data_IF_823270319703
#
_entry.id   IF_823270319703
#
_cell.length_a   1.000
_cell.length_b   1.000
_cell.length_c   1.000
_cell.angle_alpha   90.00
_cell.angle_beta   90.00
_cell.angle_gamma   90.00
#
_symmetry.space_group_name_H-M   'P 1'
#
loop_
_entity.id
_entity.type
_entity.pdbx_description
1 polymer ?
#
# COMPACT_ATOMS: atom_id res chain seq x y z
N UNK A 1 8.00 5.21 0.45
CA UNK A 1 6.49 5.63 0.15
C UNK A 1 6.23 5.99 -1.02
N UNK A 2 5.11 5.16 -1.47
CA UNK A 2 4.30 5.86 -2.90
C UNK A 2 3.13 6.36 -2.80
N UNK A 3 2.24 5.76 -1.76
CA UNK A 3 0.84 6.59 -1.47
C UNK A 3 0.65 7.15 -0.36
N UNK A 4 -0.53 7.72 0.12
CA UNK A 4 -0.45 8.75 1.54
C UNK A 4 -1.54 9.44 1.42
N UNK A 5 -2.42 8.31 2.04
CA UNK A 5 -4.44 9.24 2.51
C UNK A 5 -4.45 9.32 3.99
N UNK A 6 -5.17 9.86 3.81
CA UNK A 6 -5.90 10.55 5.31
C UNK A 6 -7.40 9.77 5.56
N UNK A 7 -7.40 9.26 6.53
CA UNK A 7 -8.83 8.52 6.52
C UNK A 7 -9.06 10.13 7.88
N UNK A 8 -10.77 10.64 7.13
CA UNK A 8 -11.17 11.23 7.92
C UNK A 8 -11.69 10.89 8.94
N UNK A 9 -12.44 10.14 9.06
CA UNK A 9 -13.33 9.20 10.14
C UNK A 9 -12.92 9.01 11.42
N UNK A 10 -11.51 8.74 11.12
CA UNK A 10 -10.74 7.67 11.89
C UNK A 10 -9.74 9.35 13.03
N UNK A 11 -9.27 9.89 12.00
CA UNK A 11 -8.41 10.85 12.11
C UNK A 11 -7.12 10.43 11.98
N UNK A 12 -7.12 9.53 11.06
CA UNK A 12 -5.45 8.52 11.06
C UNK A 12 -5.20 8.96 9.57
N UNK A 13 -3.80 8.93 9.97
CA UNK A 13 -2.84 8.57 8.32
C UNK A 13 -1.97 7.50 7.79
N UNK A 14 -2.32 7.09 6.46
CA UNK A 14 -1.80 5.88 6.17
C UNK A 14 -1.16 6.24 4.67
N UNK A 15 -0.11 5.05 4.85
CA UNK A 15 0.84 5.22 4.15
C UNK A 15 1.19 3.87 3.46
N UNK A 16 2.01 3.77 1.73
CA UNK A 16 2.47 2.52 1.19
C UNK A 16 3.82 2.98 0.74
N UNK A 17 4.62 1.13 0.87
CA UNK A 17 6.04 2.07 0.42
C UNK A 17 6.36 0.79 -0.40
N UNK A 18 7.45 0.59 -0.96
CA UNK A 18 7.93 0.03 -2.01
C UNK A 18 8.68 -0.92 -0.36
N UNK A 19 9.28 -1.99 0.00
CA UNK A 19 10.37 -2.42 0.22
C UNK A 19 11.68 -2.67 -0.83
N UNK A 20 12.66 -3.88 -0.17
CA UNK A 20 13.50 -4.34 -0.97
C UNK A 20 13.28 -5.81 -2.03
N UNK A 21 14.15 -6.56 -2.02
CA UNK A 21 13.40 -7.72 -2.59
C UNK A 21 12.07 -8.44 -1.76
N UNK A 22 10.99 -7.91 -1.71
CA UNK A 22 9.92 -8.23 -0.80
C UNK A 22 9.54 -7.15 0.16
N UNK A 23 8.89 -7.26 0.82
CA UNK A 23 8.97 -6.02 2.11
C UNK A 23 8.29 -5.09 1.50
N UNK A 24 7.30 -4.88 0.93
CA UNK A 24 6.02 -3.78 0.49
C UNK A 24 5.12 -3.97 1.69
N UNK A 25 4.87 -2.40 2.10
CA UNK A 25 4.18 -2.16 2.90
C UNK A 25 2.84 -1.34 3.31
N UNK A 26 2.03 -1.62 3.78
CA UNK A 26 0.80 -0.40 4.72
C UNK A 26 0.79 0.00 5.84
N UNK A 27 1.29 1.20 6.03
CA UNK A 27 1.87 1.57 7.17
C UNK A 27 0.37 2.77 7.67
N UNK A 28 0.22 2.35 9.36
CA UNK A 28 -0.42 3.34 10.02
C UNK A 28 0.39 4.46 10.40
N UNK A 29 0.41 5.67 9.87
CA UNK A 29 1.45 6.87 9.85
C UNK A 29 1.36 7.53 11.73
N UNK A 30 2.16 7.43 12.69
CA UNK A 30 2.20 7.91 13.98
C UNK A 30 3.51 9.32 13.99
N UNK A 31 2.38 9.81 14.56
CA UNK A 31 4.01 11.21 14.72
C UNK A 31 5.08 10.82 15.42
N UNK A 32 6.12 10.77 15.01
CA UNK A 32 7.29 10.48 15.80
C UNK A 32 7.79 9.03 16.14
N UNK A 33 7.33 8.36 14.97
CA UNK A 33 7.63 6.70 15.10
C UNK A 33 8.49 6.77 14.18
N UNK A 34 9.31 5.91 14.79
CA UNK A 34 10.39 4.93 13.39
C UNK A 34 9.83 3.70 12.56
N UNK A 35 9.86 3.68 11.90
CA UNK A 35 9.48 2.39 10.78
C UNK A 35 10.78 1.72 10.52
N UNK A 36 11.51 2.28 10.98
CA UNK A 36 12.70 0.42 10.75
C UNK A 36 13.18 0.73 9.61
N UNK A 37 13.34 0.93 8.16
CA UNK A 37 14.13 1.31 7.04
C UNK A 37 15.02 2.22 7.64
N UNK A 38 16.52 1.72 7.11
CA UNK A 38 17.60 0.18 6.71
C UNK A 38 17.47 -0.68 7.79
N UNK A 39 17.16 -0.12 8.99
CA UNK A 39 17.75 -0.78 10.42
C UNK A 39 16.62 -2.51 9.98
N UNK A 40 15.59 -2.24 9.51
CA UNK A 40 15.03 -3.48 9.62
C UNK A 40 14.02 -3.81 8.38
N UNK A 41 13.76 -4.45 7.69
CA UNK A 41 12.59 -4.80 6.65
C UNK A 41 12.01 -6.20 6.75
N UNK A 42 11.24 -6.37 6.28
CA UNK A 42 10.44 -8.10 6.12
C UNK A 42 10.38 -8.76 4.80
N UNK A 43 11.64 -7.49 3.97
CA UNK A 43 12.16 -7.93 2.51
C UNK A 43 13.23 -8.20 2.85
N UNK A 44 14.20 -8.98 1.57
CA UNK A 44 15.64 -9.07 1.76
C UNK A 44 16.36 -8.15 0.90
N UNK A 45 17.51 -8.35 1.27
CA UNK A 45 18.67 -7.41 0.37
C UNK A 45 18.12 -8.17 -1.08
N UNK A 46 18.23 -7.13 -2.68
CA UNK A 46 18.65 -7.91 -3.91
C UNK A 46 19.20 -9.18 -4.00
N UNK A 47 20.30 -9.42 -3.55
CA UNK A 47 20.98 -10.51 -3.26
C UNK A 47 20.64 -11.84 -2.45
N UNK A 48 19.41 -11.55 -1.52
CA UNK A 48 18.70 -12.69 -1.04
C UNK A 48 19.70 -12.57 0.50
N UNK A 49 20.47 -11.56 0.94
CA UNK A 49 20.92 -11.50 2.59
C UNK A 49 19.33 -10.66 2.98
N UNK A 50 19.36 -11.25 4.44
CA UNK A 50 18.28 -10.15 5.47
C UNK A 50 18.97 -8.69 5.59
N UNK A 51 17.97 -7.86 5.36
CA UNK A 51 18.36 -6.22 5.99
C UNK A 51 18.87 -6.42 7.42
N UNK A 52 20.33 -5.18 7.29
CA UNK A 52 20.56 -5.84 9.03
C UNK A 52 21.36 -4.32 8.95
N UNK A 53 21.36 -3.39 8.14
CA UNK A 53 22.61 -1.86 8.09
C UNK A 53 22.61 -1.41 9.51
N UNK A 54 21.61 -1.32 10.52
CA UNK A 54 22.11 -1.28 11.78
C UNK A 54 23.17 -1.74 12.46
N UNK A 55 24.00 -3.16 12.37
CA UNK A 55 25.09 -3.55 12.16
C UNK A 55 26.27 -2.78 11.82
N UNK A 56 26.26 -2.46 10.83
CA UNK A 56 26.82 -1.64 9.92
C UNK A 56 27.44 -0.06 10.18
N UNK A 57 26.19 0.43 10.54
CA UNK A 57 25.81 1.87 11.30
C UNK A 57 26.82 1.81 12.57
N UNK A 58 26.84 0.55 13.26
CA UNK A 58 26.53 0.71 14.81
C UNK A 58 25.01 1.04 15.46
N UNK A 59 24.41 1.10 15.05
CA UNK A 59 23.10 1.43 15.93
C UNK A 59 22.51 0.01 16.36
N UNK A 60 22.47 0.07 17.67
CA UNK A 60 21.54 -1.06 18.18
C UNK A 60 20.11 -0.80 18.44
N UNK A 61 19.50 -1.15 17.88
CA UNK A 61 17.63 -1.24 18.53
C UNK A 61 17.07 -2.76 18.87
N UNK A 62 15.86 -2.70 19.36
CA UNK A 62 15.14 -3.60 20.03
C UNK A 62 13.78 -3.56 18.57
N UNK A 63 13.19 -4.99 18.19
CA UNK A 63 12.01 -4.57 17.30
C UNK A 63 10.89 -3.49 17.93
N UNK A 64 10.60 -3.59 19.13
CA UNK A 64 9.72 -3.18 19.90
C UNK A 64 9.95 -1.90 19.50
N UNK A 65 11.13 -0.85 19.18
CA UNK A 65 11.49 0.52 19.06
C UNK A 65 11.28 0.42 17.41
N UNK A 66 10.78 -0.19 16.49
CA UNK A 66 9.77 -0.07 14.95
C UNK A 66 8.66 -0.22 15.20
N UNK A 67 7.73 0.63 14.54
CA UNK A 67 6.64 1.02 14.37
C UNK A 67 6.36 -0.66 13.47
N UNK A 68 5.62 -1.50 13.86
CA UNK A 68 5.81 -2.48 12.50
C UNK A 68 4.30 -2.34 11.39
N UNK A 69 4.30 -2.85 10.33
CA UNK A 69 3.48 -1.92 8.88
C UNK A 69 2.43 -2.98 9.50
N UNK A 70 0.84 -2.58 9.40
CA UNK A 70 -0.30 -3.05 9.75
C UNK A 70 -0.31 -4.40 8.50
N UNK A 71 -0.02 -4.09 7.23
CA UNK A 71 -0.13 -5.51 6.13
C UNK A 71 1.34 -5.36 5.48
N UNK A 72 2.22 -6.29 5.64
CA UNK A 72 3.12 -6.87 4.36
C UNK A 72 2.56 -7.40 2.99
N UNK A 73 3.41 -7.22 1.85
CA UNK A 73 2.65 -7.81 0.83
C UNK A 73 3.75 -8.11 0.32
N UNK A 74 5.10 -9.31 0.85
CA UNK A 74 5.84 -9.89 0.73
C UNK A 74 5.08 -11.24 -0.48
N UNK A 75 5.75 -11.64 -1.70
CA UNK A 75 6.73 -10.72 -2.39
C UNK A 75 5.68 -9.57 -2.92
N UNK A 76 7.55 -8.41 -2.95
CA UNK A 76 6.67 -7.00 -3.29
C UNK A 76 5.93 -7.01 -4.56
N UNK A 77 4.36 -6.89 -4.69
CA UNK A 77 3.97 -6.37 -6.20
C UNK A 77 4.36 -5.02 -6.41
N UNK A 78 5.04 -3.92 -5.76
CA UNK A 78 5.53 -2.55 -6.19
C UNK A 78 4.35 -2.17 -6.39
N UNK A 79 3.70 -1.73 -4.75
CA UNK A 79 2.73 -1.14 -4.15
C UNK A 79 2.64 0.52 -5.20
N UNK A 80 1.35 1.51 -5.26
CA UNK A 80 1.46 2.44 -5.46
C UNK A 80 0.70 3.52 -4.46
N UNK A 81 0.28 5.03 -5.41
CA UNK A 81 -1.15 4.95 -4.06
C UNK A 81 -2.37 4.32 -3.85
N UNK A 82 -3.24 4.51 -3.27
CA UNK A 82 -4.32 3.46 -2.43
C UNK A 82 -5.38 4.85 -2.29
N UNK A 83 -6.50 4.53 -2.02
CA UNK A 83 -7.96 5.08 -1.26
C UNK A 83 -8.26 4.32 -0.19
N UNK A 84 -9.17 4.93 1.23
CA UNK A 84 -10.25 4.73 1.67
C UNK A 84 -11.32 4.75 0.97
N UNK A 85 -12.02 3.46 0.78
CA UNK A 85 -13.00 4.21 -0.30
C UNK A 85 -14.17 4.29 0.61
N UNK A 86 -14.78 5.39 0.30
CA UNK A 86 -16.50 5.44 0.85
C UNK A 86 -17.58 5.51 -0.53
N UNK A 87 -16.92 5.08 -1.58
CA UNK A 87 -17.97 5.44 -2.62
C UNK A 87 -19.32 4.10 -2.45
N UNK A 88 -20.40 5.16 -2.65
CA UNK A 88 -21.55 4.48 -2.22
C UNK A 88 -22.05 3.52 -3.63
N UNK A 89 -21.38 3.42 -4.96
CA UNK A 89 -21.31 2.68 -5.76
C UNK A 89 -20.81 1.30 -5.80
N UNK A 90 -20.11 1.63 -4.82
CA UNK A 90 -19.15 -0.24 -4.05
C UNK A 90 -19.35 -0.38 -2.84
N UNK A 91 -20.87 -0.54 -2.36
CA UNK A 91 -20.84 -0.30 -0.95
C UNK A 91 -20.75 -1.73 -0.05
N UNK A 92 -20.16 -3.06 -0.92
CA UNK A 92 -19.25 -3.83 -0.12
C UNK A 92 -17.56 -3.50 0.29
N UNK A 93 -17.81 -2.38 -0.22
CA UNK A 93 -15.85 -1.94 -0.06
C UNK A 93 -16.35 -0.53 0.64
N UNK A 94 -16.79 -0.49 0.86
CA UNK A 94 -17.14 1.02 2.19
C UNK A 94 -15.74 0.58 3.53
N UNK A 95 -15.17 2.04 3.87
CA UNK A 95 -13.84 1.52 4.56
C UNK A 95 -12.75 0.95 3.98
N UNK A 96 -12.76 0.14 2.83
CA UNK A 96 -11.69 -0.69 2.41
C UNK A 96 -10.28 -0.19 1.95
N UNK A 97 -9.16 -0.31 1.79
CA UNK A 97 -8.60 -0.11 0.92
C UNK A 97 -8.02 -0.56 -0.14
N UNK A 98 -7.93 0.23 -1.47
CA UNK A 98 -7.95 -0.16 -2.50
C UNK A 98 -6.94 0.22 -2.99
N UNK A 99 -5.65 -0.84 -3.04
CA UNK A 99 -4.23 -0.15 -3.25
C UNK A 99 -3.79 -0.92 -4.73
N UNK A 100 -3.27 0.03 -5.77
CA UNK A 100 -3.05 -0.07 -6.71
C UNK A 100 -1.36 -0.72 -6.92
N UNK A 101 -0.82 -1.51 -7.55
CA UNK A 101 0.42 -2.05 -8.00
C UNK A 101 0.79 -2.16 -9.24
N UNK A 102 2.58 -1.72 -9.26
CA UNK A 102 3.68 -1.09 -10.44
C UNK A 102 3.78 -2.44 -11.26
N UNK A 103 4.37 -3.75 -10.29
CA UNK A 103 5.02 -4.97 -11.13
C UNK A 103 3.79 -5.68 -11.06
N UNK A 104 2.93 -5.99 -9.97
CA UNK A 104 1.90 -6.89 -10.29
C UNK A 104 0.95 -7.09 -11.07
N UNK A 105 0.79 -5.29 -11.17
CA UNK A 105 -0.33 -4.68 -12.51
C UNK A 105 -1.80 -5.14 -11.71
N UNK A 106 -2.12 -5.36 -10.53
CA UNK A 106 -3.61 -5.28 -9.94
C UNK A 106 -3.58 -4.42 -9.22
N UNK A 107 -5.22 -4.32 -8.97
CA UNK A 107 -5.67 -3.59 -7.90
C UNK A 107 -6.18 -4.61 -7.00
N UNK A 108 -5.85 -4.30 -5.49
CA UNK A 108 -5.76 -5.10 -4.31
C UNK A 108 -7.05 -4.48 -3.63
N UNK A 109 -7.71 -4.83 -3.27
CA UNK A 109 -8.91 -4.50 -1.65
C UNK A 109 -8.43 -5.16 -0.60
N UNK A 110 -7.76 -4.19 0.29
CA UNK A 110 -7.75 -4.44 1.43
C UNK A 110 -8.33 -4.48 2.87
N UNK A 111 -8.91 -5.72 3.73
CA UNK A 111 -9.64 -5.61 4.58
C UNK A 111 -8.81 -4.95 5.81
N UNK A 112 -8.73 -3.85 6.44
CA UNK A 112 -8.16 -3.54 7.91
C UNK A 112 -9.32 -3.21 9.74
N UNK A 113 -9.34 -3.53 10.16
CA UNK A 113 -10.29 -3.65 11.19
C UNK A 113 -9.60 -2.71 12.50
N UNK A 114 -9.70 -2.29 13.21
CA UNK A 114 -9.35 -1.78 14.21
C UNK A 114 -7.37 -1.87 14.10
N UNK A 115 -7.59 -1.45 12.46
CA UNK A 115 -5.48 -0.64 12.82
C UNK A 115 -4.94 -2.52 12.77
N UNK A 116 -5.61 -3.41 12.47
CA UNK A 116 -5.20 -4.96 12.15
C UNK A 116 -5.63 -5.37 10.66
N UNK A 117 -4.80 -5.68 10.05
CA UNK A 117 -5.17 -6.81 8.99
C UNK A 117 -6.08 -7.76 9.16
N UNK A 118 -6.88 -7.87 8.24
CA UNK A 118 -8.16 -8.91 8.33
C UNK A 118 -8.15 -9.90 6.68
N UNK A 119 -7.75 -9.31 5.29
CA UNK A 119 -7.53 -9.72 4.10
C UNK A 119 -7.74 -8.90 3.08
N UNK A 120 -6.44 -9.97 2.64
CA UNK A 120 -6.57 -9.10 1.04
C UNK A 120 -7.29 -10.18 0.12
N UNK A 121 -7.98 -9.47 -1.04
CA UNK A 121 -8.56 -9.76 -2.20
C UNK A 121 -7.94 -9.19 -3.79
N UNK A 122 -7.54 -9.81 -4.51
CA UNK A 122 -7.50 -9.12 -6.17
C UNK A 122 -8.73 -8.61 -6.77
N UNK A 123 -9.11 -7.40 -6.75
CA UNK A 123 -10.02 -7.30 -7.79
C UNK A 123 -9.71 -7.07 -9.21
N UNK A 124 -8.67 -6.40 -9.57
CA UNK A 124 -8.65 -6.79 -11.01
C UNK A 124 -6.96 -7.49 -11.32
N UNK A 125 -6.22 -7.92 -12.08
CA UNK A 125 -5.41 -8.30 -12.78
C UNK A 125 -5.30 -7.93 -14.53
N UNK A 126 -3.30 -7.01 -14.40
CA UNK A 126 -3.11 -7.53 -16.22
C UNK A 126 -3.78 -6.34 -16.42
N UNK A 127 -4.86 -5.25 -16.21
CA UNK A 127 -4.92 -3.89 -16.75
C UNK A 127 -4.14 -3.03 -16.84
N UNK A 128 -2.93 -2.82 -16.53
CA UNK A 128 -2.05 -1.99 -16.50
C UNK A 128 -1.27 -2.13 -15.19
N UNK A 129 -0.16 -1.07 -15.15
CA UNK A 129 0.74 -0.57 -13.71
C UNK A 129 -0.36 0.49 -13.32
N UNK A 130 -1.34 0.05 -12.41
CA UNK A 130 -1.48 0.77 -11.39
C UNK A 130 -0.43 2.03 -10.78
N UNK A 131 -0.43 3.19 -10.93
CA UNK A 131 0.42 4.41 -10.62
C UNK A 131 -0.51 4.99 -9.24
N UNK A 132 -1.72 5.12 -9.89
CA UNK A 132 -2.72 6.29 -8.79
C UNK A 132 -4.15 5.73 -9.20
N UNK A 133 -4.70 6.20 -7.86
CA UNK A 133 -6.06 5.94 -7.48
C UNK A 133 -6.55 6.89 -6.69
N UNK A 134 -7.88 7.26 -7.25
CA UNK A 134 -8.93 8.50 -7.02
C UNK A 134 -9.97 8.60 -6.53
N UNK A 135 -10.63 8.74 -5.73
CA UNK A 135 -12.07 9.01 -5.92
C UNK A 135 -12.87 9.96 -5.74
N UNK A 136 -13.84 10.47 -6.88
CA UNK A 136 -14.63 11.99 -6.85
C UNK A 136 -15.32 11.90 -6.19
N UNK A 137 -16.01 13.60 -5.99
CA UNK A 137 -16.82 13.48 -5.13
C UNK A 137 -18.34 12.90 -5.33
N UNK A 138 -18.51 12.43 -6.29
CA UNK A 138 -19.32 11.89 -6.45
C UNK A 138 -19.63 10.43 -6.54
N UNK A 139 -18.25 9.35 -5.48
CA UNK A 139 -18.10 8.50 -5.54
C UNK A 139 -17.71 7.84 -6.72
N UNK A 140 -17.58 8.07 -7.96
CA UNK A 140 -16.53 7.74 -8.89
C UNK A 140 -14.85 6.90 -8.80
N UNK A 141 -14.82 6.33 -8.69
CA UNK A 141 -13.23 5.67 -8.69
C UNK A 141 -12.49 5.45 -10.32
N UNK A 142 -11.27 6.18 -9.93
CA UNK A 142 -10.16 6.40 -11.21
C UNK A 142 -8.82 5.79 -10.82
N UNK A 143 -8.68 5.05 -11.84
CA UNK A 143 -6.69 4.40 -11.72
C UNK A 143 -6.44 4.97 -12.83
N UNK A 144 -5.03 6.06 -12.02
CA UNK A 144 -4.33 6.23 -13.63
C UNK A 144 -3.15 4.59 -13.56
N UNK A 145 -3.76 4.52 -15.26
CA UNK A 145 -2.54 3.18 -15.74
C UNK A 145 -1.08 3.98 -16.57
N UNK A 146 -0.17 4.03 -15.66
CA UNK A 146 0.91 3.81 -16.64
C UNK A 146 1.70 3.38 -17.75
N UNK A 147 1.98 3.98 -18.68
CA UNK A 147 2.46 3.25 -19.70
C UNK A 147 3.67 3.70 -20.84
N UNK A 148 4.93 3.27 -21.15
CA UNK A 148 6.09 4.21 -21.68
C UNK A 148 5.55 4.68 -22.61
N UNK A 149 4.48 4.34 -23.51
CA UNK A 149 3.89 4.77 -24.67
C UNK A 149 2.47 6.16 -24.42
N UNK A 150 2.17 6.04 -23.45
CA UNK A 150 1.14 6.81 -23.15
C UNK A 150 0.25 5.89 -21.82
N UNK A 151 0.17 7.02 -20.91
CA UNK A 151 -0.63 6.38 -19.72
C UNK A 151 -2.14 6.63 -19.74
N UNK A 152 -3.06 5.79 -19.04
CA UNK A 152 -4.29 5.95 -19.54
C UNK A 152 -5.11 6.21 -18.15
N UNK A 153 -6.17 7.29 -17.87
CA UNK A 153 -7.68 7.19 -16.72
C UNK A 153 -8.38 6.30 -17.04
N UNK A 154 -8.83 5.22 -16.29
CA UNK A 154 -9.79 4.44 -16.36
C UNK A 154 -10.86 5.23 -15.01
N UNK A 155 -11.86 4.57 -15.35
CA UNK A 155 -12.80 4.32 -13.99
C UNK A 155 -13.71 2.89 -14.25
N UNK A 156 -13.59 2.65 -12.71
CA UNK A 156 -14.34 1.53 -12.18
C UNK A 156 -16.02 1.68 -11.92
N UNK A 157 -16.61 0.80 -12.92
CA UNK A 157 -17.80 0.52 -12.98
C UNK A 157 -18.38 -0.71 -12.52
N UNK A 158 -19.67 -0.57 -11.77
CA UNK A 158 -20.77 -1.95 -11.44
C UNK A 158 -20.66 -2.50 -12.55
N UNK A 159 -20.42 -3.94 -12.40
CA UNK A 159 -21.39 -4.93 -13.40
C UNK A 159 -23.22 -4.69 -12.50
N UNK A 160 -24.08 -5.10 -13.99
CA UNK A 160 -25.23 -5.12 -13.45
C UNK A 160 -25.58 -6.85 -12.85
#
# INVERSE_FOLDING_TARGET
>A
PQGLEFDFENGELWGTEHGPRGGDEVNLLLPGRNYGWPLYSLGLDYDGTPVEYGRDLGITFELSDIEQPVVDLTPSPAVSSFIITTSEQFPEWEGDFLVGSLKARSLFRIEIENNQFVRRETLFEGIGRIRDIEQGFNGDIYLLLEHGSGGRIVRLVPVD
#
